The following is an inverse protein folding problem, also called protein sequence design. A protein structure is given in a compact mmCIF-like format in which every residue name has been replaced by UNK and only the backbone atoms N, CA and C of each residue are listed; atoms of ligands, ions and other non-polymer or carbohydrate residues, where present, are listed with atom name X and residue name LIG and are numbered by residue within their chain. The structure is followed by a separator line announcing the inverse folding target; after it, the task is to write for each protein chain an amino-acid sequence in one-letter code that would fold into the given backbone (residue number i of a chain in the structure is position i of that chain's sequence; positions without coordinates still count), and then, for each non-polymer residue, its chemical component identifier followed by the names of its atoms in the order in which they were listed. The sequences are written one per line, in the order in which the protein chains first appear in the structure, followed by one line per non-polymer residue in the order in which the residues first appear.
data_IF_363356713451
#
_entry.id   IF_363356713451
#
_cell.length_a   1.000
_cell.length_b   1.000
_cell.length_c   1.000
_cell.angle_alpha   90.00
_cell.angle_beta   90.00
_cell.angle_gamma   90.00
#
_symmetry.space_group_name_H-M   'P 1'
#
loop_
_entity.id
_entity.type
_entity.pdbx_description
1 polymer ?
#
# COMPACT_ATOMS: atom_id res chain seq x y z
N UNK A 1 -13.48 24.57 12.63
CA UNK A 1 -13.08 24.00 11.65
C UNK A 1 -12.68 22.63 12.41
N UNK A 2 -12.26 21.54 11.51
CA UNK A 2 -12.01 20.29 11.81
C UNK A 2 -10.63 20.10 11.14
N UNK A 3 -9.58 20.13 11.90
CA UNK A 3 -8.02 19.30 11.31
C UNK A 3 -7.13 18.55 12.53
N UNK A 4 -5.99 18.37 11.64
CA UNK A 4 -5.30 17.54 12.98
C UNK A 4 -5.52 15.95 13.24
N UNK A 5 -6.27 15.07 12.67
CA UNK A 5 -6.34 14.16 12.96
C UNK A 5 -5.65 13.46 13.60
N UNK A 6 -4.46 13.55 12.76
CA UNK A 6 -2.90 12.92 13.26
C UNK A 6 -2.52 12.85 15.06
N UNK A 7 -2.84 14.39 15.42
CA UNK A 7 -2.29 14.52 16.46
C UNK A 7 -3.37 14.37 17.27
N UNK A 8 -4.76 14.17 16.79
CA UNK A 8 -6.06 13.35 18.22
C UNK A 8 -5.70 12.19 18.68
N UNK A 9 -5.25 10.93 16.82
CA UNK A 9 -5.04 10.14 17.53
C UNK A 9 -3.60 9.79 18.23
N UNK A 10 -2.55 10.67 18.53
CA UNK A 10 -1.34 10.40 19.32
C UNK A 10 -1.59 11.21 20.63
N UNK A 11 -2.83 11.63 20.99
CA UNK A 11 -2.82 12.07 22.11
C UNK A 11 -3.56 11.08 22.82
N UNK A 12 -4.15 10.15 22.24
CA UNK A 12 -5.18 9.01 22.21
C UNK A 12 -4.21 7.64 22.33
N UNK A 13 -3.22 8.20 22.21
CA UNK A 13 -2.07 6.86 22.34
C UNK A 13 -1.91 6.13 20.80
N UNK A 14 -2.43 6.95 19.83
CA UNK A 14 -2.49 5.88 18.60
C UNK A 14 -1.24 6.34 17.86
N UNK A 15 -1.02 5.66 16.86
CA UNK A 15 0.22 6.32 15.97
C UNK A 15 0.16 7.10 14.80
N UNK A 16 -0.82 7.87 14.80
CA UNK A 16 -1.23 8.93 14.22
C UNK A 16 -1.44 8.97 12.14
N UNK A 17 -1.07 7.48 12.25
CA UNK A 17 -1.33 6.54 10.85
C UNK A 17 -1.02 5.03 11.03
N UNK A 18 -1.98 4.67 10.28
CA UNK A 18 -3.01 4.84 9.36
C UNK A 18 -3.94 5.20 9.72
N UNK A 19 -4.77 6.55 9.38
CA UNK A 19 -6.25 6.78 9.60
C UNK A 19 -7.16 6.18 8.69
N UNK A 20 -6.93 5.92 7.42
CA UNK A 20 -8.07 5.22 6.62
C UNK A 20 -8.69 4.46 7.14
N UNK A 21 -8.08 3.41 7.91
CA UNK A 21 -8.76 2.00 8.51
C UNK A 21 -9.95 1.65 8.67
N UNK A 22 -10.89 3.04 9.29
CA UNK A 22 -12.69 2.92 9.93
C UNK A 22 -12.97 3.32 8.74
N UNK A 23 -12.88 4.04 7.50
CA UNK A 23 -13.16 4.17 6.37
C UNK A 23 -12.84 3.02 5.46
N UNK A 24 -12.32 2.48 5.26
CA UNK A 24 -11.88 0.84 4.71
C UNK A 24 -13.02 0.10 5.10
N UNK A 25 -13.25 0.12 6.42
CA UNK A 25 -14.38 -1.01 6.97
C UNK A 25 -15.58 -0.34 6.44
N UNK A 26 -15.83 0.72 6.46
CA UNK A 26 -17.31 1.07 5.82
C UNK A 26 -17.74 0.80 4.24
N UNK A 27 -16.44 0.89 3.28
CA UNK A 27 -16.29 0.07 1.84
C UNK A 27 -16.01 -0.88 1.80
N UNK A 28 -15.98 -1.94 2.86
CA UNK A 28 -15.58 -3.42 2.27
C UNK A 28 -16.94 -3.80 2.82
N UNK A 29 -18.29 -3.25 3.28
CA UNK A 29 -19.39 -3.36 3.72
C UNK A 29 -19.62 -3.01 2.82
N UNK A 30 -19.85 -1.95 2.42
CA UNK A 30 -20.59 -1.54 1.04
C UNK A 30 -20.22 -2.57 -0.58
N UNK A 31 -18.76 -3.03 -0.96
CA UNK A 31 -18.40 -4.11 -1.78
C UNK A 31 -18.90 -5.11 -1.55
N UNK A 32 -18.76 -5.82 -0.34
CA UNK A 32 -19.35 -6.56 -0.09
C UNK A 32 -20.77 -7.33 -0.56
N UNK A 33 -21.33 -5.70 -0.31
CA UNK A 33 -23.29 -6.03 -0.89
C UNK A 33 -23.86 -5.56 -2.29
N UNK A 34 -22.41 -5.18 -2.69
CA UNK A 34 -22.85 -4.96 -4.51
C UNK A 34 -22.04 -5.82 -5.37
N UNK A 35 -21.26 -6.34 -4.80
CA UNK A 35 -19.88 -7.48 -5.62
C UNK A 35 -19.98 -8.55 -5.16
N UNK A 36 -20.66 -8.94 -4.23
CA UNK A 36 -20.70 -10.24 -3.12
C UNK A 36 -19.16 -10.82 -2.88
N UNK A 37 -18.59 -9.86 -2.89
CA UNK A 37 -16.70 -10.22 -2.49
C UNK A 37 -17.58 -10.86 -0.61
N UNK A 38 -16.33 -12.00 -0.48
CA UNK A 38 -16.08 -12.88 1.01
C UNK A 38 -15.22 -11.73 1.39
N UNK A 39 -15.39 -11.85 2.84
CA UNK A 39 -14.55 -11.72 3.95
C UNK A 39 -13.40 -12.80 3.86
N UNK A 40 -12.11 -12.57 4.23
CA UNK A 40 -11.72 -11.13 4.49
C UNK A 40 -11.41 -10.66 3.25
N UNK A 41 -11.65 -9.04 3.35
CA UNK A 41 -11.23 -8.27 2.49
C UNK A 41 -9.92 -7.41 3.06
N UNK A 42 -8.99 -6.92 1.66
CA UNK A 42 -7.62 -6.00 2.35
C UNK A 42 -7.97 -5.30 1.58
N UNK A 43 -7.69 -4.07 1.96
CA UNK A 43 -6.90 -2.61 1.24
C UNK A 43 -5.18 -2.44 1.12
N UNK A 44 -5.09 -2.81 0.00
CA UNK A 44 -3.58 -2.29 -0.16
C UNK A 44 -3.64 -0.30 -1.29
N UNK A 45 -3.01 0.01 0.44
CA UNK A 45 -2.99 1.61 -0.29
C UNK A 45 -1.41 1.75 -0.89
N UNK A 46 -1.29 2.39 -1.88
CA UNK A 46 0.09 2.31 -2.58
C UNK A 46 0.14 3.88 -2.68
N UNK A 47 0.78 4.67 -1.88
CA UNK A 47 0.94 6.23 -1.48
C UNK A 47 2.60 6.43 -1.92
N UNK A 48 3.32 7.41 -1.36
CA UNK A 48 4.66 7.36 -0.86
C UNK A 48 4.79 6.36 -0.17
N UNK A 49 4.09 6.02 0.82
CA UNK A 49 4.39 4.67 1.66
C UNK A 49 3.27 3.72 1.31
N UNK A 50 3.49 2.74 1.53
CA UNK A 50 1.98 1.41 0.85
C UNK A 50 2.19 0.82 2.32
N UNK A 51 0.44 0.99 2.91
CA UNK A 51 -0.18 0.05 4.17
C UNK A 51 -0.90 -0.73 3.27
N UNK A 52 -1.69 -1.88 4.68
CA UNK A 52 -2.54 -2.79 4.60
C UNK A 52 -3.73 -2.39 5.37
N UNK A 53 -4.86 -2.54 5.18
CA UNK A 53 -6.21 -2.49 6.29
C UNK A 53 -6.83 -3.99 5.56
N UNK A 54 -6.96 -4.78 6.79
CA UNK A 54 -7.12 -5.98 6.14
C UNK A 54 -9.07 -5.82 7.55
N UNK A 55 -9.67 -5.81 6.70
CA UNK A 55 -11.26 -6.03 7.46
C UNK A 55 -11.77 -7.87 7.63
N UNK A 56 -12.14 -8.57 8.56
CA UNK A 56 -11.72 -9.88 8.91
C UNK A 56 -13.22 -10.19 8.25
N UNK A 57 -14.53 -9.64 8.91
CA UNK A 57 -15.48 -10.13 9.03
C UNK A 57 -16.28 -8.88 8.79
N UNK A 58 -17.80 -8.72 8.32
CA UNK A 58 -18.77 -8.06 7.99
C UNK A 58 -19.19 -7.13 8.87
N UNK A 59 -19.74 -7.70 10.56
CA UNK A 59 -20.73 -6.85 11.15
C UNK A 59 -20.04 -7.12 12.41
N UNK A 60 -18.42 -7.32 12.46
CA UNK A 60 -18.17 -7.40 14.01
C UNK A 60 -17.41 -6.20 14.46
N UNK A 61 -17.76 -5.83 15.73
CA UNK A 61 -16.53 -4.75 16.41
C UNK A 61 -15.72 -4.04 15.85
N UNK A 62 -15.03 -2.73 15.99
CA UNK A 62 -14.18 -2.50 14.86
C UNK A 62 -12.63 -2.89 15.72
N UNK A 63 -12.81 -3.25 16.84
CA UNK A 63 -11.46 -3.53 17.91
C UNK A 63 -11.26 -5.03 17.38
N UNK A 64 -11.81 -6.02 16.95
CA UNK A 64 -11.42 -6.82 17.10
C UNK A 64 -11.67 -8.01 15.42
N UNK A 65 -12.12 -6.95 14.41
CA UNK A 65 -12.22 -6.79 13.12
C UNK A 65 -11.34 -6.48 12.02
N UNK A 66 -10.24 -5.42 12.57
CA UNK A 66 -9.40 -4.57 11.85
C UNK A 66 -8.20 -4.85 11.79
N UNK A 67 -7.55 -5.19 11.32
CA UNK A 67 -5.72 -5.22 11.34
C UNK A 67 -5.32 -4.20 10.24
N UNK A 68 -4.37 -3.10 10.47
CA UNK A 68 -3.89 -2.26 9.46
C UNK A 68 -1.96 -1.80 10.14
N UNK A 69 -1.46 -2.00 8.97
CA UNK A 69 0.07 -1.56 9.15
C UNK A 69 0.58 -1.09 8.01
N UNK A 70 2.05 -0.59 7.82
CA UNK A 70 2.38 -0.12 6.95
C UNK A 70 3.60 -1.21 6.19
N UNK A 71 3.29 -1.59 5.21
CA UNK A 71 3.41 -2.83 4.52
C UNK A 71 5.15 -2.22 3.48
N UNK A 72 5.24 -1.05 3.61
CA UNK A 72 6.89 -0.63 3.02
C UNK A 72 7.10 1.06 2.43
N UNK A 73 8.13 0.88 1.54
CA UNK A 73 7.60 1.83 0.46
C UNK A 73 6.54 1.63 -0.34
N UNK A 74 5.96 3.29 -0.84
CA UNK A 74 5.01 2.86 -1.84
C UNK A 74 5.88 3.57 -3.04
N UNK A 75 5.38 4.87 -3.17
CA UNK A 75 6.32 5.63 -4.54
C UNK A 75 7.41 6.07 -4.04
N UNK A 76 7.81 6.58 -3.17
CA UNK A 76 8.47 7.58 -2.89
C UNK A 76 9.95 6.88 -2.92
N UNK A 77 10.65 5.71 -3.52
CA UNK A 77 11.73 5.20 -3.64
C UNK A 77 11.79 5.93 -5.41
N UNK A 78 10.94 5.18 -6.06
CA UNK A 78 10.53 5.60 -7.22
C UNK A 78 10.83 6.84 -7.75
N UNK A 79 9.29 7.51 -7.38
CA UNK A 79 9.72 8.76 -7.20
C UNK A 79 10.74 9.76 -7.24
N UNK A 80 11.71 9.56 -6.04
CA UNK A 80 12.93 9.88 -5.68
C UNK A 80 14.03 9.62 -6.71
N UNK A 81 13.87 8.39 -7.14
CA UNK A 81 14.84 7.89 -7.82
C UNK A 81 15.09 8.77 -9.75
N UNK A 82 13.60 9.07 -10.00
CA UNK A 82 13.05 9.65 -11.05
C UNK A 82 13.64 11.06 -11.00
N UNK A 83 12.82 12.09 -10.05
CA UNK A 83 13.29 13.18 -10.03
C UNK A 83 14.51 13.63 -9.88
N UNK A 84 15.42 12.51 -9.11
CA UNK A 84 17.06 12.66 -9.18
C UNK A 84 17.71 12.42 -10.67
N UNK A 85 16.96 11.65 -11.46
CA UNK A 85 17.88 11.20 -12.46
C UNK A 85 17.22 11.92 -13.93
N UNK A 86 15.88 12.50 -14.11
CA UNK A 86 15.10 13.16 -15.10
C UNK A 86 14.44 14.39 -15.25
N UNK A 87 13.73 15.05 -15.35
CA UNK A 87 12.89 16.22 -15.80
C UNK A 87 11.23 15.69 -14.86
N UNK A 88 10.90 14.35 -14.65
CA UNK A 88 9.68 13.85 -14.55
C UNK A 88 9.99 13.62 -13.05
N UNK A 89 8.66 13.68 -12.58
CA UNK A 89 8.26 14.18 -11.15
C UNK A 89 7.89 12.60 -10.45
N UNK A 90 7.62 11.55 -11.53
CA UNK A 90 6.66 10.55 -11.15
C UNK A 90 7.24 8.98 -12.40
N UNK A 91 7.65 7.96 -11.84
CA UNK A 91 7.36 7.09 -13.44
C UNK A 91 5.57 7.23 -13.82
N UNK A 92 5.26 7.63 -14.63
CA UNK A 92 4.25 7.70 -15.40
C UNK A 92 3.43 5.96 -15.80
N UNK A 93 2.78 5.22 -14.94
CA UNK A 93 2.17 4.20 -15.54
C UNK A 93 3.30 3.08 -16.02
N UNK A 94 4.39 3.50 -15.11
CA UNK A 94 5.75 2.01 -14.90
C UNK A 94 6.16 2.01 -16.16
N UNK A 95 6.68 3.13 -16.98
CA UNK A 95 6.43 3.12 -18.10
C UNK A 95 8.28 3.51 -18.23
N UNK A 96 8.91 4.20 -17.38
CA UNK A 96 10.18 4.13 -17.83
C UNK A 96 10.77 2.81 -16.70
N UNK A 97 10.20 2.10 -15.47
CA UNK A 97 10.88 1.28 -15.13
C UNK A 97 10.74 0.20 -16.31
N UNK A 98 9.61 0.22 -16.89
CA UNK A 98 9.04 -1.12 -18.08
C UNK A 98 10.68 -1.07 -19.24
N UNK A 99 11.36 0.06 -19.54
CA UNK A 99 11.97 -0.01 -20.50
C UNK A 99 13.54 -0.27 -20.12
N UNK A 100 13.68 -0.44 -18.63
CA UNK A 100 14.59 -0.84 -18.24
C UNK A 100 15.28 -2.16 -17.82
N UNK A 101 16.55 -2.54 -17.34
CA UNK A 101 16.24 -4.17 -16.94
C UNK A 101 16.81 -3.88 -15.38
N UNK A 102 15.97 -4.94 -14.71
CA UNK A 102 16.51 -5.33 -13.24
C UNK A 102 17.76 -5.60 -13.15
N UNK A 103 18.60 -4.91 -12.49
CA UNK A 103 19.98 -5.35 -12.08
C UNK A 103 19.14 -6.68 -10.51
N UNK A 104 19.63 -7.75 -10.52
CA UNK A 104 19.68 -9.10 -10.37
C UNK A 104 20.29 -9.34 -9.26
N UNK A 105 21.78 -8.49 -9.43
CA UNK A 105 22.73 -8.37 -8.59
C UNK A 105 22.28 -7.79 -7.18
N UNK A 106 22.44 -6.30 -7.35
CA UNK A 106 21.88 -5.08 -6.98
C UNK A 106 20.44 -5.31 -5.59
N UNK A 107 19.94 -6.29 -6.79
CA UNK A 107 18.17 -6.17 -5.91
C UNK A 107 18.28 -7.68 -5.04
N UNK A 108 19.22 -8.39 -5.55
CA UNK A 108 19.20 -9.79 -4.59
C UNK A 108 20.19 -9.20 -3.18
N UNK A 109 21.24 -8.21 -3.46
CA UNK A 109 21.72 -7.74 -2.26
C UNK A 109 20.95 -6.63 -1.07
N UNK A 110 20.37 -5.95 -1.47
CA UNK A 110 19.46 -5.49 -0.93
C UNK A 110 18.72 -5.76 -0.07
N UNK A 111 18.06 -6.73 -1.12
CA UNK A 111 16.69 -7.48 -0.67
C UNK A 111 17.88 -8.14 0.85
N UNK A 112 18.57 -8.87 0.70
CA UNK A 112 19.53 -9.36 1.94
C UNK A 112 19.83 -9.28 3.01
N UNK A 113 20.28 -7.59 2.77
CA UNK A 113 20.82 -6.41 3.35
C UNK A 113 19.51 -5.72 4.25
N UNK A 114 18.16 -5.79 3.82
CA UNK A 114 16.96 -5.18 4.39
C UNK A 114 16.25 -6.23 5.15
N UNK A 115 16.38 -6.06 6.36
CA UNK A 115 15.61 -6.66 7.40
C UNK A 115 14.25 -6.04 7.79
N UNK A 116 13.25 -6.18 7.42
CA UNK A 116 11.84 -6.43 8.14
C UNK A 116 11.63 -6.62 9.28
N UNK A 117 11.80 -5.48 10.33
CA UNK A 117 12.36 -6.44 12.15
C UNK A 117 10.19 -6.38 12.59
N UNK A 118 9.71 -5.73 12.19
CA UNK A 118 8.36 -5.99 12.72
C UNK A 118 7.54 -4.77 11.87
N UNK A 119 6.16 -5.34 11.48
CA UNK A 119 5.28 -4.11 10.82
C UNK A 119 4.58 -3.65 11.82
N UNK A 120 4.93 -3.57 13.38
CA UNK A 120 3.99 -2.78 13.71
C UNK A 120 4.43 -1.31 14.61
N UNK A 121 5.39 -0.73 13.35
CA UNK A 121 6.14 0.86 13.55
C UNK A 121 5.46 1.36 12.10
N UNK A 122 4.49 2.62 12.16
CA UNK A 122 4.60 3.32 11.27
C UNK A 122 5.75 3.56 10.42
N UNK A 123 6.08 3.94 9.46
CA UNK A 123 7.32 4.30 8.53
C UNK A 123 6.86 5.79 7.78
N UNK A 124 8.56 6.24 7.59
CA UNK A 124 8.50 7.81 6.91
C UNK A 124 9.02 7.35 5.70
N UNK A 125 9.13 8.13 4.58
CA UNK A 125 9.58 8.11 3.53
C UNK A 125 11.01 8.75 3.56
N UNK A 126 11.32 9.17 4.92
CA UNK A 126 13.04 8.99 5.21
C UNK A 126 13.75 8.00 5.40
N UNK A 127 12.82 7.06 5.86
CA UNK A 127 13.69 5.61 5.95
C UNK A 127 14.07 4.93 5.16
N UNK A 128 13.57 4.99 3.85
CA UNK A 128 13.96 4.45 2.40
C UNK A 128 14.93 5.18 1.81
N UNK A 129 15.87 4.50 1.65
CA UNK A 129 17.08 5.19 0.41
C UNK A 129 17.34 4.04 -0.41
N UNK A 130 18.10 4.97 -1.47
CA UNK A 130 17.96 5.14 -3.13
C UNK A 130 19.87 4.53 -3.06
N UNK A 131 20.41 4.52 -2.70
CA UNK A 131 21.80 4.63 -2.52
C UNK A 131 22.42 3.21 -3.18
N UNK A 132 21.87 2.49 -3.47
CA UNK A 132 22.16 1.03 -3.66
C UNK A 132 22.05 0.57 -5.09
N UNK A 133 21.41 1.63 -5.50
CA UNK A 133 20.74 1.63 -7.14
C UNK A 133 22.07 2.91 -7.91
N UNK A 134 22.89 3.16 -7.07
CA UNK A 134 23.59 4.02 -7.86
C UNK A 134 25.08 3.26 -8.74
N UNK A 135 24.68 4.58 -9.89
CA UNK A 135 25.64 3.68 -10.86
C UNK A 135 24.55 3.55 -12.36
N UNK A 136 23.53 3.03 -11.90
CA UNK A 136 22.58 2.69 -12.87
C UNK A 136 21.89 3.35 -13.75
N UNK A 137 21.94 3.34 -14.81
CA UNK A 137 20.51 4.32 -15.89
C UNK A 137 19.61 4.68 -15.39
N UNK A 138 18.77 5.65 -16.17
CA UNK A 138 17.57 6.21 -15.48
C UNK A 138 16.32 4.83 -15.18
N UNK A 139 16.61 4.09 -16.38
CA UNK A 139 15.47 2.72 -16.70
C UNK A 139 15.87 1.61 -15.93
N UNK A 140 17.44 1.49 -15.95
CA UNK A 140 17.65 0.32 -15.09
C UNK A 140 16.95 0.51 -13.31
N UNK A 141 17.83 1.61 -12.96
CA UNK A 141 17.65 1.93 -11.31
C UNK A 141 16.25 1.91 -11.08
N UNK A 142 15.43 2.65 -12.19
CA UNK A 142 14.30 2.75 -11.44
C UNK A 142 13.59 1.22 -11.76
N UNK A 143 13.38 0.21 -12.63
CA UNK A 143 13.33 -0.95 -13.14
C UNK A 143 13.54 -1.50 -11.52
N UNK A 144 15.21 -1.99 -11.08
CA UNK A 144 15.68 -2.53 -9.94
C UNK A 144 14.69 -1.90 -8.70
N UNK A 145 14.47 -0.82 -8.55
CA UNK A 145 14.04 -0.07 -7.17
C UNK A 145 12.25 -0.11 -7.30
N UNK A 146 11.57 -0.41 -8.28
CA UNK A 146 10.12 -0.95 -8.28
C UNK A 146 10.33 -1.97 -7.95
N UNK A 147 10.95 -3.24 -8.66
CA UNK A 147 11.09 -4.20 -8.65
C UNK A 147 10.96 -4.59 -6.78
N UNK A 148 12.12 -4.24 -5.89
CA UNK A 148 12.26 -3.99 -4.31
C UNK A 148 11.49 -3.38 -3.83
N UNK A 149 10.63 -2.09 -4.12
CA UNK A 149 9.52 -1.76 -3.81
C UNK A 149 8.17 -2.76 -3.56
N UNK A 150 8.39 -3.73 -5.17
CA UNK A 150 7.09 -4.82 -4.95
C UNK A 150 7.45 -6.01 -3.84
N UNK A 151 8.84 -6.02 -4.15
CA UNK A 151 8.96 -7.27 -2.86
C UNK A 151 8.72 -7.01 -1.44
N UNK A 152 8.86 -5.64 -1.22
CA UNK A 152 8.47 -5.27 -0.05
C UNK A 152 6.95 -5.37 0.21
N UNK A 153 5.96 -4.83 -0.72
CA UNK A 153 4.66 -4.94 -0.80
C UNK A 153 4.48 -6.16 -0.47
N UNK A 154 4.91 -7.30 -1.33
CA UNK A 154 4.34 -8.75 -1.11
C UNK A 154 4.89 -9.21 0.17
N UNK A 155 5.74 -8.76 0.58
CA UNK A 155 6.14 -9.48 2.08
C UNK A 155 4.97 -8.92 3.09
N UNK A 156 4.76 -7.86 2.95
CA UNK A 156 3.49 -7.71 3.84
C UNK A 156 2.19 -8.01 3.39
N UNK A 157 1.51 -8.08 2.37
CA UNK A 157 0.54 -8.78 1.87
C UNK A 157 1.07 -10.46 2.46
N UNK A 158 2.09 -11.31 2.25
CA UNK A 158 2.43 -12.38 3.12
C UNK A 158 2.18 -12.32 4.41
N UNK A 159 2.65 -11.55 5.26
CA UNK A 159 2.43 -10.54 6.34
C UNK A 159 1.03 -11.30 6.88
N UNK A 160 0.32 -9.98 6.49
CA UNK A 160 -1.42 -9.73 6.52
C UNK A 160 -2.00 -11.23 6.22
N UNK A 161 -1.71 -12.05 5.31
CA UNK A 161 -2.05 -13.29 4.95
C UNK A 161 -2.42 -14.08 6.20
N UNK A 162 -1.08 -14.06 6.51
CA UNK A 162 -0.52 -15.48 7.89
C UNK A 162 -0.41 -16.92 7.17
N UNK A 163 -0.92 -17.88 7.89
CA UNK A 163 -1.26 -18.97 7.72
C UNK A 163 -2.89 -19.20 7.37
N UNK A 164 -3.38 -18.45 6.38
CA UNK A 164 -4.68 -18.36 6.18
C UNK A 164 -4.76 -19.11 4.80
N UNK A 165 -5.67 -19.82 4.39
CA UNK A 165 -5.70 -20.77 3.14
C UNK A 165 -6.77 -20.31 2.48
N UNK A 166 -7.87 -19.67 2.96
CA UNK A 166 -8.76 -19.03 2.27
C UNK A 166 -8.48 -17.96 1.38
N UNK A 167 -9.59 -17.90 0.11
CA UNK A 167 -9.02 -16.72 -0.63
C UNK A 167 -9.32 -15.17 -0.05
N UNK A 168 -8.33 -14.25 -0.05
CA UNK A 168 -8.53 -13.03 -0.21
C UNK A 168 -8.03 -12.52 -0.96
N UNK A 169 -8.59 -11.03 -1.11
CA UNK A 169 -9.42 -10.06 -1.81
C UNK A 169 -8.46 -9.15 -1.70
N UNK A 170 -7.42 -8.27 -2.36
CA UNK A 170 -7.01 -7.41 -1.77
C UNK A 170 -7.18 -6.27 -3.32
N UNK A 171 -8.05 -5.12 -2.86
CA UNK A 171 -8.43 -3.57 -3.01
C UNK A 171 -7.12 -3.08 -3.60
N UNK A 172 -6.26 -2.85 -4.34
CA UNK A 172 -5.44 -1.60 -4.29
C UNK A 172 -6.17 -0.51 -4.53
N UNK A 173 -5.42 0.83 -4.18
CA UNK A 173 -5.63 2.14 -4.32
C UNK A 173 -4.37 2.93 -3.93
N UNK A 174 -4.82 4.27 -3.79
CA UNK A 174 -3.38 5.04 -4.38
C UNK A 174 -2.89 5.07 -5.52
N UNK A 175 -1.99 6.41 -5.91
CA UNK A 175 -1.59 6.46 -7.20
C UNK A 175 -0.40 5.38 -7.50
N UNK A 176 0.01 4.45 -7.02
CA UNK A 176 1.11 3.10 -7.28
C UNK A 176 -0.11 2.52 -8.23
N UNK A 177 -1.19 2.04 -7.84
CA UNK A 177 -2.55 1.27 -8.66
C UNK A 177 -1.99 1.04 -10.25
N UNK A 178 -1.81 2.32 -10.29
CA UNK A 178 -1.81 2.89 -11.94
C UNK A 178 -0.18 2.35 -12.36
N UNK A 179 0.70 2.26 -11.60
CA UNK A 179 2.24 1.91 -12.43
C UNK A 179 2.32 0.39 -12.70
N UNK A 180 2.10 0.05 -13.80
CA UNK A 180 1.43 -1.26 -14.55
C UNK A 180 2.43 -2.66 -13.86
N UNK A 181 3.84 -1.72 -14.01
CA UNK A 181 5.12 -2.48 -13.76
C UNK A 181 5.16 -2.99 -12.41
N UNK A 182 4.95 -2.04 -11.63
CA UNK A 182 4.73 -2.43 -9.82
C UNK A 182 3.81 -3.03 -9.61
N UNK A 183 2.75 -2.82 -10.06
CA UNK A 183 1.70 -4.22 -9.76
C UNK A 183 1.95 -5.41 -10.66
N UNK A 184 2.53 -5.70 -11.97
CA UNK A 184 2.65 -6.92 -12.24
C UNK A 184 4.44 -7.80 -11.54
N UNK A 185 5.45 -6.53 -10.96
CA UNK A 185 5.86 -7.37 -10.14
C UNK A 185 5.96 -7.72 -8.80
N UNK A 186 4.55 -6.83 -8.45
CA UNK A 186 3.86 -7.69 -6.85
C UNK A 186 3.30 -8.98 -7.39
N UNK A 187 2.37 -9.23 -8.20
CA UNK A 187 1.58 -10.55 -9.01
C UNK A 187 2.93 -11.48 -9.09
N UNK A 188 4.06 -10.94 -9.55
CA UNK A 188 5.12 -12.10 -9.97
C UNK A 188 5.79 -12.83 -8.38
N UNK A 189 5.88 -12.02 -7.39
CA UNK A 189 6.57 -12.03 -6.19
C UNK A 189 5.42 -13.39 -5.75
N UNK A 190 4.06 -12.80 -6.07
CA UNK A 190 2.57 -13.81 -5.08
C UNK A 190 2.26 -14.97 -6.47
N UNK A 191 3.01 -15.29 -6.88
CA UNK A 191 2.70 -16.58 -8.00
C UNK A 191 2.26 -17.67 -7.33
N UNK A 192 3.15 -18.32 -6.34
CA UNK A 192 3.04 -19.13 -5.45
C UNK A 192 1.52 -18.89 -4.53
N UNK A 193 1.13 -18.03 -4.90
CA UNK A 193 -0.27 -17.47 -3.09
C UNK A 193 -1.34 -17.65 -3.75
N UNK A 194 -1.81 -18.85 -4.28
CA UNK A 194 -3.12 -19.44 -4.74
C UNK A 194 -4.43 -18.41 -4.46
N UNK A 195 -4.14 -18.59 -3.46
CA UNK A 195 -5.65 -17.73 -1.97
C UNK A 195 -5.53 -16.39 -2.52
N UNK A 196 -4.62 -16.12 -3.02
CA UNK A 196 -4.40 -14.23 -3.09
C UNK A 196 -4.96 -13.56 -4.42
N UNK A 197 -5.36 -12.60 -4.05
CA UNK A 197 -5.88 -11.94 -5.68
C UNK A 197 -6.12 -10.75 -5.30
N UNK A 198 -5.53 -9.88 -6.55
CA UNK A 198 -5.00 -8.37 -6.97
C UNK A 198 -5.86 -7.81 -7.41
N UNK A 199 -6.73 -6.99 -7.37
CA UNK A 199 -7.93 -6.04 -8.46
C UNK A 199 -7.81 -4.56 -8.02
N UNK A 200 -7.66 -3.77 -8.83
CA UNK A 200 -8.07 -2.26 -8.96
C UNK A 200 -9.66 -1.90 -8.38
N UNK A 201 -9.03 -1.03 -6.94
CA UNK A 201 -10.69 -0.20 -6.60
C UNK A 201 -11.67 0.14 -7.23
N UNK A 202 -10.86 0.31 -8.36
CA UNK A 202 -11.14 1.35 -9.87
C UNK A 202 -12.45 0.17 -10.23
N UNK A 203 -12.03 -1.28 -9.99
CA UNK A 203 -12.96 -2.22 -10.96
C UNK A 203 -14.46 -2.33 -9.98
N UNK A 204 -14.33 -1.89 -8.91
CA UNK A 204 -15.65 -1.86 -7.90
C UNK A 204 -16.59 -0.28 -7.43
N UNK A 205 -16.61 0.27 -8.97
CA UNK A 205 -17.04 1.63 -8.84
C UNK A 205 -16.66 2.51 -7.93
N UNK A 206 -15.57 2.41 -7.47
CA UNK A 206 -15.09 3.99 -6.36
C UNK A 206 -13.69 4.24 -7.10
N UNK A 207 -13.76 5.18 -7.00
CA UNK A 207 -12.46 5.92 -7.90
C UNK A 207 -11.41 5.88 -6.64
N UNK A 208 -10.09 5.25 -7.04
CA UNK A 208 -9.06 5.03 -6.51
C UNK A 208 -8.59 6.51 -6.04
N UNK A 209 -8.49 7.60 -6.43
CA UNK A 209 -7.67 8.52 -6.71
C UNK A 209 -8.70 9.81 -5.69
N UNK A 210 -9.73 9.27 -5.15
CA UNK A 210 -10.63 10.04 -3.95
C UNK A 210 -10.32 9.22 -2.98
N UNK A 211 -10.04 7.95 -2.60
CA UNK A 211 -10.76 7.41 -1.78
C UNK A 211 -10.03 7.81 -0.02
N UNK A 212 -8.42 8.48 -0.25
CA UNK A 212 -8.05 9.29 1.12
C UNK A 212 -8.78 10.54 1.32
N UNK A 213 -9.14 11.18 0.17
CA UNK A 213 -9.50 11.98 0.27
C UNK A 213 -11.09 12.56 0.75
N UNK A 214 -11.75 11.09 0.73
CA UNK A 214 -13.35 10.71 1.35
C UNK A 214 -13.32 10.00 2.83
N UNK A 215 -12.28 9.52 2.89
CA UNK A 215 -11.53 9.06 4.18
C UNK A 215 -11.92 10.49 5.12
N UNK A 216 -10.72 11.14 4.85
CA UNK A 216 -10.59 12.47 5.48
C UNK A 216 -11.84 13.00 5.47
N UNK A 217 -13.43 13.20 4.60
CA UNK A 217 -14.67 13.65 4.75
C UNK A 217 -15.03 13.03 5.59
N UNK A 218 -15.08 11.32 6.11
CA UNK A 218 -15.73 10.67 6.70
C UNK A 218 -15.33 10.77 8.29
N UNK A 219 -13.50 11.01 8.24
CA UNK A 219 -13.38 11.39 9.88
C UNK A 219 -13.68 12.67 10.33
N UNK A 220 -14.14 13.55 9.38
CA UNK A 220 -14.63 14.90 9.90
C UNK A 220 -15.94 14.84 10.28
N UNK A 221 -16.82 14.56 9.06
CA UNK A 221 -17.99 14.19 9.95
C UNK A 221 -18.40 12.94 11.06
N UNK A 222 -17.51 12.15 10.94
CA UNK A 222 -17.61 11.43 12.75
C UNK A 222 -17.05 12.05 13.68
N UNK A 223 -15.91 13.45 13.57
CA UNK A 223 -15.30 14.14 14.85
C UNK A 223 -16.87 15.02 14.72
N UNK A 224 -17.33 15.52 13.86
CA UNK A 224 -18.44 16.83 13.68
C UNK A 224 -19.19 15.93 14.61
N UNK A 225 -19.91 14.58 14.50
CA UNK A 225 -21.19 14.29 15.12
C UNK A 225 -20.51 13.50 16.38
N UNK A 226 -19.15 13.36 17.02
CA UNK A 226 -18.88 12.82 18.42
C UNK A 226 -19.15 11.73 18.08
N UNK A 227 -18.82 10.99 16.92
CA UNK A 227 -18.77 9.42 17.01
C UNK A 227 -17.19 8.99 17.33
N UNK A 228 -17.16 7.47 17.95
CA UNK A 228 -15.89 7.08 18.08
C UNK A 228 -15.51 6.43 16.74
#
# INVERSE_FOLDING_TARGET
VIYDFRQEDIVNKGQGAPLTPIFHNLLSKRINEKHQINFPICFLNIGGISNITKIIKKDEKLEDNLEAFDSGPGNCMIDKWVRKHSKNNFDENGSIAKSGKINQLILNQVIDNFKIDSFDKSLDVKDFDISFARGLSLEDGCATITNFTAYLIAKGIEHANGSNDKPIKYLICGGGRKNSFLIQSIKDYLTNKKNISLSSIDDYDLDGDYIESQAFGYLAIRSFLNLP
#
